data_IF_023431055253
#
_entry.id   IF_023431055253
#
_cell.length_a   1.000
_cell.length_b   1.000
_cell.length_c   1.000
_cell.angle_alpha   90.00
_cell.angle_beta   90.00
_cell.angle_gamma   90.00
#
_symmetry.space_group_name_H-M   'P 1'
#
loop_
_entity.id
_entity.type
_entity.pdbx_description
1 polymer ?
#
# COMPACT_ATOMS: atom_id res chain seq x y z
N UNK A 1 -7.44 -9.09 -17.01
CA UNK A 1 -7.40 -7.19 -16.16
C UNK A 1 -6.43 -7.61 -14.91
N UNK A 2 -6.92 -8.11 -13.78
CA UNK A 2 -6.10 -7.77 -12.73
C UNK A 2 -5.39 -9.42 -12.81
N UNK A 3 -4.34 -9.49 -12.52
CA UNK A 3 -2.97 -10.44 -12.11
C UNK A 3 -3.02 -11.10 -10.74
N UNK A 4 -3.04 -10.62 -9.78
CA UNK A 4 -2.77 -10.90 -8.73
C UNK A 4 -3.16 -9.70 -7.17
N UNK A 5 -2.81 -10.18 -6.55
CA UNK A 5 -2.78 -9.00 -5.23
C UNK A 5 -1.74 -8.43 -5.12
N UNK A 6 -1.27 -7.17 -5.76
CA UNK A 6 0.31 -6.75 -6.35
C UNK A 6 0.81 -6.55 -4.33
N UNK A 7 0.27 -6.02 -3.77
CA UNK A 7 0.70 -5.55 -2.17
C UNK A 7 -0.62 -5.70 -1.64
N UNK A 8 -0.21 -5.39 -0.16
CA UNK A 8 -1.03 -5.22 0.71
C UNK A 8 -0.09 -4.47 2.23
N UNK A 9 -0.95 -2.82 1.93
CA UNK A 9 0.00 -2.57 3.23
C UNK A 9 -0.99 -2.41 4.49
N UNK A 10 -0.02 -2.57 5.20
CA UNK A 10 -0.35 -2.74 7.22
C UNK A 10 0.56 -1.50 7.77
N UNK A 11 -0.40 -1.13 8.35
CA UNK A 11 0.07 -0.20 9.78
C UNK A 11 0.41 -0.51 10.78
N UNK A 12 1.73 0.04 11.12
CA UNK A 12 1.88 -0.47 12.56
C UNK A 12 2.86 0.65 13.07
N UNK A 13 2.72 0.40 14.64
CA UNK A 13 3.47 1.56 15.30
C UNK A 13 5.05 1.26 15.32
N UNK A 14 5.87 0.29 14.72
CA UNK A 14 6.91 0.26 15.33
C UNK A 14 7.49 -1.20 14.43
N UNK A 15 8.26 -0.85 12.96
CA UNK A 15 8.21 -1.67 11.78
C UNK A 15 9.64 -2.70 12.88
N UNK A 16 10.44 -2.55 13.47
CA UNK A 16 11.43 -3.34 13.87
C UNK A 16 10.63 -4.50 14.94
N UNK A 17 9.55 -3.95 15.84
CA UNK A 17 9.09 -4.69 16.45
C UNK A 17 8.55 -6.34 15.55
N UNK A 18 7.36 -5.48 14.66
CA UNK A 18 6.97 -6.52 13.85
C UNK A 18 8.00 -7.41 12.68
N UNK A 19 9.09 -6.87 12.72
CA UNK A 19 9.83 -7.90 11.68
C UNK A 19 10.57 -8.83 12.26
N UNK A 20 10.41 -8.49 13.61
CA UNK A 20 11.02 -9.39 14.94
C UNK A 20 9.71 -10.49 15.12
N UNK A 21 8.87 -9.79 15.28
CA UNK A 21 7.87 -11.17 15.53
C UNK A 21 7.68 -11.57 14.53
N UNK A 22 7.32 -11.16 12.99
CA UNK A 22 7.27 -11.88 11.77
C UNK A 22 8.38 -13.08 11.92
N UNK A 23 9.93 -13.13 12.12
CA UNK A 23 10.71 -13.67 12.58
C UNK A 23 10.48 -14.91 13.24
N UNK A 24 10.39 -14.39 14.20
CA UNK A 24 10.18 -15.16 15.50
C UNK A 24 9.10 -16.46 15.67
N UNK A 25 8.17 -15.80 15.02
CA UNK A 25 6.65 -16.26 14.86
C UNK A 25 6.50 -17.39 13.58
N UNK A 26 6.88 -16.82 12.34
CA UNK A 26 6.57 -17.44 11.11
C UNK A 26 7.79 -17.66 10.57
N UNK A 27 8.72 -17.48 11.41
CA UNK A 27 10.28 -17.48 9.96
C UNK A 27 10.01 -16.84 9.06
N UNK A 28 9.73 -15.97 9.11
CA UNK A 28 9.76 -14.76 7.58
C UNK A 28 10.63 -14.07 7.79
N UNK A 29 11.21 -13.34 6.93
CA UNK A 29 12.58 -12.27 6.62
C UNK A 29 11.85 -11.60 5.88
N UNK A 30 11.83 -9.62 5.81
CA UNK A 30 11.97 -8.85 4.74
C UNK A 30 12.89 -8.80 4.00
N UNK A 31 12.45 -8.81 2.50
CA UNK A 31 13.49 -8.83 1.50
C UNK A 31 14.32 -7.40 1.69
N UNK A 32 13.37 -6.08 2.39
CA UNK A 32 14.17 -5.17 1.96
C UNK A 32 13.27 -4.31 3.42
N UNK A 33 14.43 -3.42 4.55
CA UNK A 33 14.09 -2.53 5.35
C UNK A 33 14.37 -1.45 5.09
N UNK A 34 13.75 0.20 4.66
CA UNK A 34 14.18 1.14 4.58
C UNK A 34 13.04 2.54 5.20
N UNK A 35 14.03 3.65 5.95
CA UNK A 35 13.08 4.59 5.91
C UNK A 35 13.27 5.57 4.29
N UNK A 36 11.97 6.10 4.08
CA UNK A 36 11.59 7.09 3.32
C UNK A 36 11.58 8.25 3.50
N UNK A 37 12.66 9.27 4.38
CA UNK A 37 12.18 10.10 5.05
C UNK A 37 11.42 11.90 4.20
N UNK A 38 11.50 11.55 2.82
CA UNK A 38 10.49 12.40 2.11
C UNK A 38 8.81 12.09 2.32
N UNK A 39 8.65 10.90 2.48
CA UNK A 39 7.04 10.52 2.74
C UNK A 39 6.87 10.12 3.79
N UNK A 40 7.88 10.20 4.74
CA UNK A 40 7.39 10.21 6.37
C UNK A 40 6.95 8.77 6.89
N UNK A 41 7.82 7.76 6.08
CA UNK A 41 7.62 6.38 6.63
C UNK A 41 8.87 5.50 6.41
N UNK A 42 8.42 4.43 7.12
CA UNK A 42 9.34 2.92 6.92
C UNK A 42 8.40 2.06 6.93
N UNK A 43 9.04 1.10 5.76
CA UNK A 43 9.07 0.15 5.48
C UNK A 43 9.38 -1.08 5.45
N UNK A 44 8.95 -2.44 5.83
CA UNK A 44 9.28 -3.27 5.54
C UNK A 44 9.07 -4.76 4.79
N UNK A 45 9.27 -5.15 3.62
CA UNK A 45 8.44 -5.70 2.29
C UNK A 45 9.00 -6.86 2.58
N UNK A 46 8.06 -7.83 2.89
CA UNK A 46 7.53 -9.26 2.33
C UNK A 46 7.09 -9.90 1.33
N UNK A 47 7.93 -11.42 0.56
CA UNK A 47 7.17 -11.51 -0.37
C UNK A 47 6.97 -12.58 -0.18
N UNK A 48 5.41 -12.83 -0.18
CA UNK A 48 4.95 -13.89 -0.44
C UNK A 48 3.81 -14.21 -1.51
N UNK A 49 4.28 -15.45 -2.24
CA UNK A 49 4.11 -15.53 -3.83
C UNK A 49 4.43 -14.67 -4.35
N UNK A 50 3.43 -14.54 -5.10
CA UNK A 50 3.47 -12.90 -5.85
C UNK A 50 2.78 -11.96 -5.43
N UNK A 51 2.68 -11.80 -4.11
CA UNK A 51 2.11 -10.55 -3.18
C UNK A 51 3.36 -9.97 -2.33
N UNK A 52 3.47 -9.14 -2.49
CA UNK A 52 4.31 -8.38 -1.34
C UNK A 52 3.56 -7.74 -0.17
N UNK A 53 3.86 -8.36 0.81
CA UNK A 53 3.32 -7.44 2.17
C UNK A 53 4.22 -6.07 2.70
N UNK A 54 3.28 -4.84 2.58
CA UNK A 54 4.28 -3.83 2.93
C UNK A 54 3.95 -2.95 4.55
N UNK A 55 4.87 -4.01 5.13
CA UNK A 55 4.64 -3.70 6.97
C UNK A 55 4.76 -1.67 6.85
N UNK A 56 4.46 -1.10 7.06
CA UNK A 56 4.89 0.84 7.29
C UNK A 56 4.28 1.39 8.34
N UNK A 57 5.14 1.77 8.74
CA UNK A 57 5.50 2.10 10.03
C UNK A 57 4.95 4.15 9.33
N UNK A 58 4.30 4.82 9.81
CA UNK A 58 4.14 6.34 10.00
C UNK A 58 5.01 6.96 10.81
N UNK A 59 6.03 7.85 9.98
CA UNK A 59 6.97 8.03 10.87
C UNK A 59 6.85 9.95 11.51
N UNK A 60 5.84 10.67 10.93
CA UNK A 60 4.73 11.49 10.86
C UNK A 60 3.63 11.50 11.61
N UNK A 61 3.25 11.23 12.53
CA UNK A 61 1.58 10.79 13.09
C UNK A 61 0.43 12.27 12.83
N UNK A 62 1.11 13.13 12.12
CA UNK A 62 0.53 14.25 11.27
C UNK A 62 -0.04 13.67 10.04
N UNK A 63 0.91 12.74 9.23
CA UNK A 63 0.13 12.56 7.84
C UNK A 63 -0.83 11.39 8.06
N UNK A 64 -1.65 11.52 6.62
CA UNK A 64 -2.82 10.78 6.53
C UNK A 64 -2.57 9.33 7.29
N UNK A 65 -1.57 8.80 7.02
CA UNK A 65 -1.22 7.01 7.33
C UNK A 65 -0.93 7.04 9.49
N UNK A 66 -0.55 8.31 9.57
CA UNK A 66 -0.41 8.56 10.64
C UNK A 66 -1.61 8.38 11.52
N UNK A 67 -2.33 9.23 11.14
CA UNK A 67 -3.62 9.48 11.34
C UNK A 67 -4.76 8.98 11.71
N UNK A 68 -4.79 7.82 10.60
CA UNK A 68 -5.31 6.44 10.27
C UNK A 68 -4.99 5.59 11.29
N UNK A 69 -3.80 5.55 11.64
CA UNK A 69 -3.21 4.18 12.61
C UNK A 69 -3.42 4.67 13.92
N UNK A 70 -3.62 5.78 14.14
CA UNK A 70 -3.77 6.19 15.76
C UNK A 70 -5.40 6.39 16.03
N UNK A 71 -6.38 6.45 15.01
CA UNK A 71 -7.65 6.48 14.57
C UNK A 71 -8.39 5.22 15.41
N UNK A 72 -7.42 4.08 14.11
CA UNK A 72 -7.93 2.84 13.77
C UNK A 72 -7.10 1.94 14.46
N UNK A 73 -5.72 1.71 14.98
CA UNK A 73 -4.82 0.82 15.34
C UNK A 73 -4.46 0.27 14.26
N UNK A 74 -3.04 -0.63 14.74
CA UNK A 74 -2.66 -1.13 13.30
C UNK A 74 -3.72 -2.44 12.69
N UNK A 75 -3.55 -2.35 11.43
CA UNK A 75 -4.32 -2.46 10.66
C UNK A 75 -3.99 -2.60 9.23
N UNK A 76 -4.92 -3.30 8.04
CA UNK A 76 -4.28 -3.06 6.62
C UNK A 76 -5.12 -1.40 6.29
N UNK A 77 -4.26 -0.83 5.31
CA UNK A 77 -4.64 0.50 5.16
C UNK A 77 -4.80 0.21 3.75
N UNK A 78 -4.19 -0.43 2.81
CA UNK A 78 -5.00 -0.47 1.37
C UNK A 78 -4.60 -2.13 0.72
N UNK A 79 -5.46 -2.05 -0.38
CA UNK A 79 -4.73 -3.69 -0.99
C UNK A 79 -5.16 -3.10 -2.52
N UNK A 80 -3.56 -3.38 -3.52
CA UNK A 80 -3.62 -3.16 -4.72
C UNK A 80 -3.70 -4.21 -5.59
N UNK A 81 -4.74 -4.30 -6.16
CA UNK A 81 -4.65 -5.25 -7.40
C UNK A 81 -3.53 -5.16 -8.55
N UNK A 82 -3.02 -6.23 -8.78
CA UNK A 82 -1.67 -6.07 -10.22
C UNK A 82 -2.14 -6.05 -11.37
N UNK A 83 -2.07 -5.27 -12.01
CA UNK A 83 -2.77 -4.72 -13.70
C UNK A 83 -1.60 -4.10 -14.57
N UNK A 84 -1.42 -5.03 -16.08
CA UNK A 84 -0.93 -4.89 -17.02
C UNK A 84 -1.59 -3.78 -17.64
N UNK A 85 -0.74 -2.66 -17.60
CA UNK A 85 -1.22 -1.19 -18.93
C UNK A 85 -2.73 -0.33 -17.36
N UNK A 86 -1.58 -0.06 -16.38
CA UNK A 86 -2.49 1.03 -15.20
C UNK A 86 -2.89 2.57 -15.89
N UNK A 87 -2.72 2.63 -17.50
CA UNK A 87 -3.48 3.79 -17.47
C UNK A 87 -4.65 3.14 -18.40
N UNK A 88 -4.68 2.28 -18.75
CA UNK A 88 -5.93 2.22 -19.33
C UNK A 88 -7.14 1.73 -18.40
N UNK A 89 -6.34 0.27 -17.29
CA UNK A 89 -7.00 0.07 -16.16
C UNK A 89 -7.82 1.45 -15.57
N UNK A 90 -7.04 2.13 -15.16
CA UNK A 90 -7.60 3.03 -14.17
C UNK A 90 -8.85 4.16 -15.29
N UNK A 91 -8.42 4.54 -16.46
CA UNK A 91 -9.08 4.92 -17.33
C UNK A 91 -10.61 4.22 -17.16
N UNK A 92 -10.70 3.12 -17.13
CA UNK A 92 -11.56 1.48 -17.38
C UNK A 92 -12.67 2.23 -16.29
N UNK A 93 -11.82 2.30 -14.82
CA UNK A 93 -12.40 2.16 -13.94
C UNK A 93 -13.01 3.90 -13.68
N UNK A 94 -12.71 4.72 -13.88
CA UNK A 94 -13.48 5.68 -14.06
C UNK A 94 -14.72 5.88 -14.71
N UNK A 95 -14.86 5.59 -16.46
CA UNK A 95 -15.72 5.05 -17.01
C UNK A 95 -16.69 4.50 -16.70
N UNK A 96 -16.51 3.55 -15.19
CA UNK A 96 -17.02 3.07 -13.99
C UNK A 96 -17.86 3.44 -13.30
N UNK A 97 -17.12 4.96 -13.53
CA UNK A 97 -17.91 5.87 -11.88
C UNK A 97 -16.56 6.00 -10.83
N UNK A 98 -16.09 5.44 -10.86
CA UNK A 98 -14.74 5.82 -9.58
C UNK A 98 -14.15 6.67 -9.64
N UNK A 99 -14.09 7.72 -8.47
CA UNK A 99 -13.07 9.02 -8.44
C UNK A 99 -11.69 8.26 -8.66
N UNK A 100 -10.50 8.50 -9.28
CA UNK A 100 -9.61 8.20 -8.92
C UNK A 100 -8.81 9.80 -8.52
N UNK A 101 -7.78 9.36 -7.46
CA UNK A 101 -7.28 10.31 -6.53
C UNK A 101 -5.97 10.49 -7.38
N UNK A 102 -5.75 12.29 -6.90
CA UNK A 102 -4.17 13.02 -7.17
C UNK A 102 -4.89 13.27 -8.62
N UNK A 103 -3.17 14.17 -9.23
CA UNK A 103 -4.04 14.19 -10.45
C UNK A 103 -3.03 13.04 -11.35
N UNK A 104 -3.98 12.66 -12.45
CA UNK A 104 -4.41 12.09 -13.44
C UNK A 104 -4.41 10.34 -12.65
N UNK A 105 -4.97 10.76 -11.31
CA UNK A 105 -5.17 9.12 -10.45
C UNK A 105 -3.82 8.19 -10.43
N UNK A 106 -2.34 8.60 -11.11
CA UNK A 106 -1.26 8.03 -11.31
C UNK A 106 -0.15 8.59 -9.86
N UNK A 107 0.57 7.61 -9.62
CA UNK A 107 1.53 8.07 -8.40
C UNK A 107 2.72 7.20 -9.10
N UNK A 108 3.92 7.52 -8.46
CA UNK A 108 5.34 6.32 -8.32
C UNK A 108 5.18 6.34 -6.89
N UNK A 109 5.39 4.87 -6.71
CA UNK A 109 5.58 4.71 -5.35
C UNK A 109 6.90 4.50 -5.07
N UNK A 110 7.24 4.67 -3.48
CA UNK A 110 8.32 4.52 -2.95
C UNK A 110 9.15 3.13 -3.24
N UNK A 111 8.46 2.25 -3.50
CA UNK A 111 9.29 1.06 -3.87
C UNK A 111 9.25 1.05 -5.74
N UNK A 112 8.86 1.58 -6.82
CA UNK A 112 9.56 2.24 -7.60
C UNK A 112 8.36 1.42 -8.79
N UNK A 113 7.44 1.19 -8.24
CA UNK A 113 6.39 0.91 -8.85
C UNK A 113 4.97 1.76 -9.35
N UNK A 114 4.33 1.61 -10.20
CA UNK A 114 3.20 2.83 -10.43
C UNK A 114 1.68 2.57 -10.08
N UNK A 115 1.29 3.58 -9.29
CA UNK A 115 -0.11 3.16 -8.29
C UNK A 115 -1.21 4.03 -8.75
N UNK A 116 -2.25 3.84 -8.76
CA UNK A 116 -3.45 4.67 -9.11
C UNK A 116 -4.76 4.24 -7.84
N UNK A 117 -5.11 5.08 -7.29
CA UNK A 117 -6.17 4.94 -5.74
C UNK A 117 -6.80 5.07 -6.59
N UNK A 118 -8.12 4.79 -5.73
CA UNK A 118 -9.33 4.59 -5.98
C UNK A 118 -10.19 5.39 -5.00
N UNK A 119 -10.75 6.68 -4.68
CA UNK A 119 -11.02 7.29 -4.00
C UNK A 119 -12.20 6.27 -3.03
N UNK A 120 -12.29 6.11 -1.46
CA UNK A 120 -12.84 5.33 -0.93
C UNK A 120 -14.47 5.52 -1.00
N UNK A 121 -15.06 6.46 -1.08
CA UNK A 121 -16.01 6.85 -1.56
C UNK A 121 -16.87 6.03 -2.38
N UNK A 122 -16.06 5.75 -3.96
CA UNK A 122 -16.58 5.53 -4.75
C UNK A 122 -16.11 3.92 -4.51
N UNK A 123 -15.36 3.17 -3.53
CA UNK A 123 -15.39 1.93 -3.21
C UNK A 123 -15.47 1.17 -2.03
N UNK A 124 -17.10 1.95 -1.64
CA UNK A 124 -17.82 1.34 0.13
C UNK A 124 -16.83 1.82 0.99
N UNK A 125 -16.00 2.60 0.96
CA UNK A 125 -15.30 3.33 1.69
C UNK A 125 -14.26 2.38 2.07
N UNK A 126 -13.85 1.09 1.76
CA UNK A 126 -12.70 0.39 1.44
C UNK A 126 -11.12 1.15 0.72
N UNK A 127 -9.96 1.19 1.20
CA UNK A 127 -9.03 2.41 -0.27
C UNK A 127 -8.19 1.26 -0.77
N UNK A 128 -8.81 1.42 -1.91
CA UNK A 128 -8.47 -0.30 -3.14
C UNK A 128 -7.39 1.17 -4.23
N UNK A 129 -6.09 0.28 -4.37
CA UNK A 129 -5.35 0.72 -5.22
C UNK A 129 -5.12 -0.51 -6.56
N UNK A 130 -4.60 0.39 -7.34
CA UNK A 130 -4.30 -1.19 -8.78
C UNK A 130 -2.70 -0.35 -9.01
N UNK A 131 -2.09 -1.57 -9.38
CA UNK A 131 -0.52 -1.16 -9.51
C UNK A 131 0.13 -1.98 -10.72
N UNK A 132 1.25 -1.64 -11.21
CA UNK A 132 2.11 -1.85 -12.53
C UNK A 132 3.83 -2.17 -12.38
N UNK A 133 4.00 -3.25 -12.55
CA UNK A 133 5.84 -3.24 -11.92
C UNK A 133 6.46 -4.01 -10.58
#
# INVERSE_FOLDING_TARGET
MFNNVHHVRILVYNTDDMVEYMDTNFGMRPIKVQVYKQRGMKNAIYKVGDTNLEITEPLDMSSKMGQFLEREGPGIYHIAFGVDGIEEAAKGLAAKGNKMRGENGMTRSAEGYMTANIDPESSLGFPFQIAEG
#
